data_IF_521984413122
#
_entry.id   IF_521984413122
#
_cell.length_a   1.000
_cell.length_b   1.000
_cell.length_c   1.000
_cell.angle_alpha   90.00
_cell.angle_beta   90.00
_cell.angle_gamma   90.00
#
_symmetry.space_group_name_H-M   'P 1'
#
loop_
_entity.id
_entity.type
_entity.pdbx_description
1 polymer ?
#
# COMPACT_ATOMS: atom_id res chain seq x y z
N UNK A 1 29.47 -15.36 6.39
CA UNK A 1 28.86 -16.56 6.47
C UNK A 1 27.48 -16.07 7.14
N UNK A 2 26.56 -16.51 6.07
CA UNK A 2 24.82 -16.02 6.52
C UNK A 2 24.40 -17.66 7.02
N UNK A 3 24.21 -18.06 8.16
CA UNK A 3 23.47 -19.16 8.87
C UNK A 3 22.62 -19.07 8.47
N UNK A 4 22.17 -21.37 8.30
CA UNK A 4 21.26 -21.36 7.41
C UNK A 4 19.80 -21.36 8.18
N UNK A 5 19.88 -20.88 9.17
CA UNK A 5 18.07 -20.99 9.97
C UNK A 5 17.50 -20.02 9.57
N UNK A 6 17.77 -18.70 9.01
CA UNK A 6 16.54 -17.45 9.43
C UNK A 6 15.59 -17.64 8.04
N UNK A 7 14.67 -17.46 7.91
CA UNK A 7 13.32 -17.38 6.56
C UNK A 7 13.40 -16.15 6.62
N UNK A 8 13.65 -15.75 5.36
CA UNK A 8 14.23 -14.46 5.15
C UNK A 8 12.63 -13.08 5.64
N UNK A 9 12.91 -12.08 6.19
CA UNK A 9 11.65 -11.54 6.47
C UNK A 9 10.83 -11.58 4.86
N UNK A 10 9.56 -11.10 5.11
CA UNK A 10 8.71 -10.96 3.55
C UNK A 10 8.88 -9.75 3.12
N UNK A 11 9.81 -8.59 4.05
CA UNK A 11 10.51 -7.32 3.14
C UNK A 11 11.56 -7.88 1.95
N UNK A 12 12.65 -8.78 3.11
CA UNK A 12 13.39 -9.43 1.21
C UNK A 12 13.16 -10.35 0.62
N UNK A 13 11.90 -11.01 0.69
CA UNK A 13 11.22 -11.72 -0.28
C UNK A 13 10.09 -11.56 -1.06
N UNK A 14 10.16 -9.69 -0.92
CA UNK A 14 9.78 -8.82 -1.21
C UNK A 14 10.54 -7.96 -2.76
N UNK A 15 11.50 -8.15 -2.21
CA UNK A 15 13.21 -7.50 -2.98
C UNK A 15 13.19 -5.99 -2.86
N UNK A 16 12.92 -6.11 -0.78
CA UNK A 16 13.19 -4.68 -0.21
C UNK A 16 12.60 -3.61 -1.22
N UNK A 17 12.98 -2.18 0.14
CA UNK A 17 12.28 -1.21 -0.53
C UNK A 17 11.97 -0.79 -1.96
N UNK A 18 12.76 -1.03 -2.95
CA UNK A 18 12.98 -0.56 -4.41
C UNK A 18 11.64 -1.36 -5.09
N UNK A 19 12.00 -2.93 -4.89
CA UNK A 19 10.59 -3.34 -5.67
C UNK A 19 9.15 -2.92 -5.05
N UNK A 20 9.11 -2.58 -3.00
CA UNK A 20 7.73 -2.60 -2.85
C UNK A 20 7.56 -1.05 -3.15
N UNK A 21 8.44 -0.13 -3.33
CA UNK A 21 8.19 1.17 -3.83
C UNK A 21 7.87 1.57 -5.02
N UNK A 22 7.90 0.46 -6.42
CA UNK A 22 7.55 0.79 -7.52
C UNK A 22 6.12 -0.29 -7.49
N UNK A 23 5.78 -1.14 -6.60
CA UNK A 23 4.42 -1.96 -6.34
C UNK A 23 3.56 -0.27 -5.83
N UNK A 24 4.05 0.23 -5.22
CA UNK A 24 2.99 0.95 -4.12
C UNK A 24 2.80 2.37 -5.23
N UNK A 25 3.90 2.31 -6.15
CA UNK A 25 3.62 3.98 -7.20
C UNK A 25 2.62 3.30 -8.15
N UNK A 26 2.70 2.19 -8.58
CA UNK A 26 1.47 1.58 -9.26
C UNK A 26 -0.06 2.10 -8.96
N UNK A 27 0.44 0.91 -7.60
CA UNK A 27 -0.72 1.13 -6.43
C UNK A 27 -1.49 2.75 -6.27
N UNK A 28 -1.01 3.81 -5.24
CA UNK A 28 -1.67 4.97 -5.27
C UNK A 28 -2.34 5.39 -6.48
N UNK A 29 -1.35 5.53 -7.94
CA UNK A 29 -1.60 5.85 -8.90
C UNK A 29 -3.34 5.67 -9.13
N UNK A 30 -3.07 4.23 -9.15
CA UNK A 30 -4.82 3.54 -9.08
C UNK A 30 -6.28 4.16 -8.18
N UNK A 31 -5.42 3.80 -7.20
CA UNK A 31 -6.52 4.51 -6.11
C UNK A 31 -7.14 5.71 -5.56
N UNK A 32 -6.04 6.85 -6.22
CA UNK A 32 -6.48 8.25 -6.35
C UNK A 32 -7.33 8.60 -7.59
N UNK A 33 -6.82 7.86 -8.73
CA UNK A 33 -7.63 7.90 -9.99
C UNK A 33 -8.79 7.12 -10.11
N UNK A 34 -9.35 6.44 -9.16
CA UNK A 34 -10.42 5.15 -9.22
C UNK A 34 -12.02 6.44 -9.62
N UNK A 35 -12.72 6.08 -10.30
CA UNK A 35 -13.85 7.00 -10.11
C UNK A 35 -14.68 6.51 -9.19
N UNK A 36 -14.98 5.26 -8.52
CA UNK A 36 -15.59 4.21 -7.80
C UNK A 36 -15.37 4.78 -6.33
N UNK A 37 -14.12 5.35 -5.80
CA UNK A 37 -13.66 5.52 -4.59
C UNK A 37 -13.70 7.33 -4.71
N UNK A 38 -13.52 7.99 -5.78
CA UNK A 38 -13.64 9.40 -5.76
C UNK A 38 -15.30 9.92 -5.95
N UNK A 39 -15.99 9.21 -5.90
CA UNK A 39 -17.71 9.23 -5.94
C UNK A 39 -17.74 9.72 -4.45
N UNK A 40 -16.98 9.03 -3.44
CA UNK A 40 -16.93 9.36 -1.86
C UNK A 40 -16.06 11.05 -2.49
N UNK A 41 -17.06 12.32 -1.79
CA UNK A 41 -16.04 13.27 -1.51
C UNK A 41 -15.63 13.21 -0.17
N UNK A 42 -15.55 12.34 0.92
CA UNK A 42 -14.67 12.70 1.69
C UNK A 42 -13.46 11.90 1.52
N UNK A 43 -13.27 10.59 0.66
CA UNK A 43 -12.09 10.29 -0.19
C UNK A 43 -11.60 11.44 -1.15
N UNK A 44 -12.07 11.86 -1.99
CA UNK A 44 -11.82 12.48 -3.58
C UNK A 44 -10.85 14.31 -2.63
N UNK A 45 -12.17 14.54 -1.27
CA UNK A 45 -11.29 15.65 -0.56
C UNK A 45 -9.89 15.07 -0.41
N UNK A 46 -9.82 14.26 0.27
CA UNK A 46 -8.47 13.58 1.22
C UNK A 46 -7.54 13.63 0.14
N UNK A 47 -7.83 12.91 -0.83
CA UNK A 47 -6.95 12.21 -1.95
C UNK A 47 -6.03 13.61 -2.34
N UNK A 48 -6.97 14.66 -2.51
CA UNK A 48 -6.49 16.24 -3.14
C UNK A 48 -5.66 17.11 -1.66
N UNK A 49 -5.78 16.50 -0.57
CA UNK A 49 -5.08 17.08 0.64
C UNK A 49 -3.51 16.83 0.27
N UNK A 50 -3.30 15.54 0.19
CA UNK A 50 -2.17 14.79 0.21
C UNK A 50 -1.18 15.00 -1.29
N UNK A 51 0.03 15.51 -1.13
CA UNK A 51 0.70 15.86 -2.27
C UNK A 51 1.28 14.27 -2.73
N UNK A 52 1.08 13.83 -4.03
CA UNK A 52 1.59 12.29 -4.41
C UNK A 52 2.55 11.91 -3.68
N UNK A 53 3.45 12.60 -4.09
CA UNK A 53 4.92 11.84 -4.17
C UNK A 53 5.25 11.69 -2.57
N UNK A 54 4.37 12.92 -1.19
CA UNK A 54 4.52 12.14 -0.06
C UNK A 54 3.71 11.15 0.21
N UNK A 55 2.75 10.84 -0.32
CA UNK A 55 1.94 9.72 0.13
C UNK A 55 2.56 8.38 -0.67
N UNK A 56 3.05 8.56 -1.51
CA UNK A 56 3.45 7.04 -1.75
C UNK A 56 5.12 6.64 -0.35
N UNK A 57 5.42 7.92 -0.34
CA UNK A 57 6.50 7.77 0.45
C UNK A 57 5.83 6.42 1.35
N UNK A 58 5.09 7.44 2.33
CA UNK A 58 4.55 7.26 3.54
C UNK A 58 4.08 5.39 3.51
N UNK A 59 3.05 5.17 2.35
CA UNK A 59 2.53 3.63 1.70
C UNK A 59 4.13 2.76 2.01
N UNK A 60 5.06 3.39 1.36
CA UNK A 60 6.06 2.79 1.13
C UNK A 60 6.87 2.24 2.33
N UNK A 61 7.04 3.20 3.02
CA UNK A 61 7.43 3.15 4.53
C UNK A 61 6.71 2.40 5.06
N UNK A 62 5.22 1.90 5.04
CA UNK A 62 4.07 1.05 6.26
C UNK A 62 4.65 -0.07 5.49
N UNK A 63 4.71 -0.23 4.23
CA UNK A 63 4.46 -1.28 3.64
C UNK A 63 5.51 -2.28 4.22
N UNK A 64 6.89 -1.71 3.90
CA UNK A 64 8.21 -1.82 4.42
C UNK A 64 8.26 -2.30 5.66
N UNK A 65 8.16 -1.28 6.70
CA UNK A 65 7.42 -1.49 8.07
C UNK A 65 6.82 -2.84 8.46
N UNK A 66 5.56 -3.22 7.94
CA UNK A 66 4.84 -4.47 8.53
C UNK A 66 5.00 -5.32 7.84
N UNK A 67 6.36 -5.67 6.34
CA UNK A 67 6.65 -6.64 5.80
C UNK A 67 7.92 -7.17 6.57
N UNK A 68 8.53 -6.66 8.18
CA UNK A 68 9.55 -6.72 8.56
C UNK A 68 11.10 -5.65 8.01
N UNK A 69 10.88 -4.97 7.19
CA UNK A 69 11.78 -3.67 6.50
C UNK A 69 12.24 -3.08 7.77
N UNK A 70 13.91 -2.52 8.05
CA UNK A 70 14.46 -1.47 8.47
C UNK A 70 13.60 -0.20 9.30
N UNK A 71 12.81 -0.20 7.87
CA UNK A 71 12.02 1.19 7.89
C UNK A 71 10.97 1.69 9.11
N UNK A 72 10.64 2.64 9.93
CA UNK A 72 9.93 2.58 10.81
C UNK A 72 8.70 3.64 10.62
N UNK A 73 7.11 2.75 10.21
CA UNK A 73 5.94 4.44 9.53
C UNK A 73 6.07 5.24 10.68
N UNK A 74 6.07 6.52 10.01
CA UNK A 74 5.89 7.89 10.52
C UNK A 74 4.55 8.53 10.37
N UNK A 75 3.78 8.08 9.21
CA UNK A 75 2.45 8.58 9.30
C UNK A 75 1.05 8.01 10.47
N UNK A 76 -0.18 8.50 10.19
CA UNK A 76 -0.94 8.27 10.87
C UNK A 76 -1.51 6.61 11.50
N UNK A 77 -2.54 6.67 12.54
CA UNK A 77 -2.54 5.06 12.10
C UNK A 77 -3.48 4.77 11.00
N UNK A 78 -3.71 3.31 11.02
CA UNK A 78 -4.94 3.41 9.66
C UNK A 78 -6.35 3.63 10.32
N UNK A 79 -6.71 3.32 11.40
CA UNK A 79 -7.81 4.02 11.61
C UNK A 79 -7.78 5.40 12.11
N UNK A 80 -7.10 6.54 12.31
CA UNK A 80 -6.95 7.80 12.17
C UNK A 80 -6.92 8.39 10.68
N UNK A 81 -6.25 7.51 10.04
CA UNK A 81 -6.45 8.27 8.74
C UNK A 81 -7.41 7.82 7.82
N UNK A 82 -8.29 6.93 8.23
CA UNK A 82 -9.27 6.38 7.69
C UNK A 82 -11.34 6.40 8.07
N UNK A 83 -10.93 6.42 9.35
CA UNK A 83 -12.35 6.58 10.59
C UNK A 83 -12.91 7.56 10.28
N UNK A 84 -12.69 8.56 9.25
CA UNK A 84 -13.63 10.17 9.16
C UNK A 84 -13.96 10.09 7.21
N UNK A 85 -13.73 8.84 6.74
CA UNK A 85 -13.70 8.85 5.20
C UNK A 85 -15.34 7.98 4.87
N UNK A 86 -15.74 7.57 5.97
CA UNK A 86 -17.24 6.76 5.44
C UNK A 86 -16.84 5.58 4.45
N UNK A 87 -16.14 5.28 4.52
CA UNK A 87 -16.18 4.20 3.25
C UNK A 87 -16.69 3.38 3.73
N UNK A 88 -17.00 2.78 2.58
CA UNK A 88 -18.34 1.93 2.54
C UNK A 88 -18.01 0.22 1.77
N UNK A 89 -18.85 -0.63 2.23
CA UNK A 89 -18.16 -1.97 0.99
C UNK A 89 -17.93 -2.06 -0.31
N UNK A 90 -18.62 -0.75 -1.01
CA UNK A 90 -18.35 -1.21 -2.15
C UNK A 90 -17.61 -0.11 -2.89
N UNK A 91 -16.42 0.54 -1.60
CA UNK A 91 -15.41 1.75 -2.06
C UNK A 91 -14.72 0.49 -1.45
N UNK A 92 -14.62 -0.43 -0.77
CA UNK A 92 -13.58 -1.26 0.21
C UNK A 92 -13.14 -2.23 -1.18
N UNK A 93 -14.47 -2.34 -2.02
CA UNK A 93 -14.28 -4.00 -2.91
C UNK A 93 -13.07 -3.45 -3.98
N UNK A 94 -13.56 -1.88 -4.66
CA UNK A 94 -12.85 -1.41 -5.66
C UNK A 94 -11.62 -1.33 -5.22
N UNK A 95 -11.17 -0.62 -4.03
CA UNK A 95 -10.08 -0.66 -3.61
C UNK A 95 -9.06 -2.06 -3.55
N UNK A 96 -9.95 -3.32 -3.14
CA UNK A 96 -9.41 -4.65 -3.46
C UNK A 96 -9.15 -5.00 -4.96
N UNK A 97 -9.82 -4.08 -5.82
CA UNK A 97 -9.78 -4.70 -7.27
C UNK A 97 -8.89 -3.96 -8.25
N UNK A 98 -8.00 -2.96 -7.75
CA UNK A 98 -7.52 -1.85 -8.07
C UNK A 98 -6.21 -3.05 -6.80
N UNK A 99 -5.78 -3.10 -5.78
CA UNK A 99 -5.21 -4.14 -5.22
C UNK A 99 -4.72 -5.45 -6.08
N UNK A 100 -5.31 -5.83 -5.97
CA UNK A 100 -5.13 -7.13 -7.03
C UNK A 100 -4.28 -6.41 -8.41
N UNK A 101 -5.40 -5.58 -9.25
CA UNK A 101 -4.77 -5.54 -10.62
C UNK A 101 -2.84 -4.86 -10.29
N UNK A 102 -2.82 -4.01 -9.27
CA UNK A 102 -1.65 -3.82 -9.01
C UNK A 102 -0.67 -5.67 -8.80
N UNK A 103 -0.68 -6.33 -7.78
CA UNK A 103 -0.28 -7.81 -7.94
C UNK A 103 -0.03 -8.70 -9.19
N UNK A 104 -0.95 -7.99 -9.95
CA UNK A 104 -1.42 -8.90 -11.28
C UNK A 104 -0.27 -8.72 -12.06
N UNK A 105 -0.20 -6.92 -12.29
CA UNK A 105 0.68 -6.30 -12.85
C UNK A 105 2.20 -6.56 -12.51
N UNK A 106 2.67 -6.94 -11.23
CA UNK A 106 3.91 -6.73 -11.04
C UNK A 106 4.43 -8.72 -10.49
N UNK A 107 2.92 -9.75 -11.34
CA UNK A 107 3.01 -10.97 -10.66
C UNK A 107 3.72 -11.44 -9.13
N UNK A 108 3.06 -11.11 -8.50
CA UNK A 108 3.34 -11.22 -7.02
C UNK A 108 2.95 -12.64 -6.92
N UNK A 109 3.84 -13.28 -6.23
CA UNK A 109 2.88 -14.75 -6.50
C UNK A 109 2.00 -14.91 -4.49
N UNK A 110 0.88 -15.38 -5.08
CA UNK A 110 0.36 -15.65 -3.60
C UNK A 110 1.39 -16.32 -1.98
N UNK A 111 2.07 -17.01 -2.47
CA UNK A 111 3.03 -17.45 -1.57
C UNK A 111 4.30 -16.55 -1.16
N UNK A 112 3.56 -15.17 -1.42
CA UNK A 112 4.39 -14.32 -0.62
C UNK A 112 3.50 -13.34 -0.05
N UNK A 113 2.63 -13.59 0.41
CA UNK A 113 1.52 -12.90 1.13
C UNK A 113 1.25 -13.35 2.60
N UNK A 114 2.28 -14.44 2.84
CA UNK A 114 2.14 -15.39 4.41
C UNK A 114 3.27 -15.10 4.99
#
# INVERSE_FOLDING_TARGET
MTTPDETPSLYERLGGVFAIAAVVDDFIDRVMSDPKLNANPKVDEAHHKVHPAGFKYLVTEQVCWATGGPQTYTGRSMAESHEHLDINEVEWQAFLEDFQATLDKFEVPASRTG
#
